data_IF_101175587047
#
_entry.id   IF_101175587047
#
_cell.length_a   1.000
_cell.length_b   1.000
_cell.length_c   1.000
_cell.angle_alpha   90.00
_cell.angle_beta   90.00
_cell.angle_gamma   90.00
#
_symmetry.space_group_name_H-M   'P 1'
#
loop_
_entity.id
_entity.type
_entity.pdbx_description
1 polymer ?
#
# COMPACT_ATOMS: atom_id res chain seq x y z
N UNK A 1 18.65 6.84 -32.76
CA UNK A 1 17.99 7.91 -32.52
C UNK A 1 17.85 7.51 -30.98
N UNK A 2 17.85 8.28 -29.77
CA UNK A 2 17.84 8.07 -28.65
C UNK A 2 16.09 8.93 -28.27
N UNK A 3 15.02 8.03 -27.66
CA UNK A 3 13.59 8.50 -27.59
C UNK A 3 13.19 7.84 -25.84
N UNK A 4 12.67 8.64 -25.50
CA UNK A 4 11.63 8.65 -23.83
C UNK A 4 10.61 8.06 -24.18
N UNK A 5 10.33 6.93 -23.73
CA UNK A 5 8.57 6.62 -23.68
C UNK A 5 7.75 7.32 -22.94
N UNK A 6 6.86 7.49 -24.02
CA UNK A 6 5.28 8.81 -23.28
C UNK A 6 4.61 7.21 -23.08
N UNK A 7 4.72 6.25 -23.09
CA UNK A 7 3.64 5.15 -22.85
C UNK A 7 4.02 4.28 -22.92
N UNK A 8 3.67 2.91 -21.73
CA UNK A 8 3.93 1.63 -21.84
C UNK A 8 3.70 0.85 -23.95
N UNK A 9 4.99 0.61 -23.95
CA UNK A 9 4.78 -0.21 -25.60
C UNK A 9 5.56 -1.83 -24.91
N UNK A 10 4.70 -2.37 -26.08
CA UNK A 10 4.73 -4.00 -25.85
C UNK A 10 6.33 -4.26 -26.68
N UNK A 11 6.94 -4.80 -26.33
CA UNK A 11 8.21 -5.43 -26.73
C UNK A 11 9.52 -3.77 -26.35
N UNK A 12 8.85 -3.05 -26.40
CA UNK A 12 10.11 -1.82 -26.23
C UNK A 12 10.66 -1.32 -24.85
N UNK A 13 9.08 -1.22 -24.24
CA UNK A 13 9.50 -0.53 -22.92
C UNK A 13 8.53 0.23 -22.30
N UNK A 14 8.95 0.48 -21.09
CA UNK A 14 7.67 1.29 -20.24
C UNK A 14 7.70 2.72 -20.22
N UNK A 15 6.56 3.18 -19.87
CA UNK A 15 6.65 5.28 -19.82
C UNK A 15 7.87 5.42 -18.57
N UNK A 16 8.79 6.28 -19.53
CA UNK A 16 9.44 7.13 -18.69
C UNK A 16 10.81 6.54 -18.73
N UNK A 17 10.98 5.40 -19.57
CA UNK A 17 12.32 4.75 -20.12
C UNK A 17 12.73 5.62 -21.70
N UNK A 18 14.36 5.46 -21.65
CA UNK A 18 14.90 5.74 -22.54
C UNK A 18 15.95 4.90 -23.70
N UNK A 19 14.99 4.85 -24.81
CA UNK A 19 15.58 3.30 -25.67
C UNK A 19 16.00 4.07 -26.38
N UNK A 20 17.17 3.64 -27.40
CA UNK A 20 18.16 3.77 -28.65
C UNK A 20 17.17 3.08 -29.82
N UNK A 21 16.19 3.81 -30.87
CA UNK A 21 15.61 3.19 -31.91
C UNK A 21 15.98 3.39 -33.23
N UNK A 22 16.05 3.41 -34.51
CA UNK A 22 15.63 3.64 -35.37
C UNK A 22 15.15 4.87 -35.97
N UNK A 23 15.87 5.58 -36.49
CA UNK A 23 15.22 7.33 -36.84
C UNK A 23 13.95 7.20 -37.54
N UNK A 24 13.56 6.07 -38.56
CA UNK A 24 12.95 6.02 -39.15
C UNK A 24 11.48 6.11 -38.05
N UNK A 25 11.80 4.52 -37.67
CA UNK A 25 10.65 4.21 -36.49
C UNK A 25 10.48 5.40 -35.77
N UNK A 26 11.45 6.27 -35.38
CA UNK A 26 10.88 6.99 -33.93
C UNK A 26 10.01 8.32 -34.67
N UNK A 27 10.61 8.57 -36.04
CA UNK A 27 9.88 10.25 -36.88
C UNK A 27 8.91 9.34 -37.26
N UNK A 28 8.53 8.18 -37.38
CA UNK A 28 7.12 8.08 -38.46
C UNK A 28 6.39 7.63 -37.62
N UNK A 29 6.60 6.80 -36.98
CA UNK A 29 5.63 6.21 -36.16
C UNK A 29 5.38 6.65 -34.50
N UNK A 30 6.64 6.68 -33.60
CA UNK A 30 6.78 6.56 -32.56
C UNK A 30 5.82 8.12 -31.85
N UNK A 31 6.77 9.39 -32.43
CA UNK A 31 6.65 10.80 -32.29
C UNK A 31 5.24 11.05 -32.47
N UNK A 32 4.62 11.01 -33.97
CA UNK A 32 3.86 11.13 -34.41
C UNK A 32 2.34 10.67 -33.47
N UNK A 33 2.52 9.47 -33.24
CA UNK A 33 1.51 8.70 -31.87
C UNK A 33 1.57 9.16 -30.37
N UNK A 34 2.60 9.93 -30.37
CA UNK A 34 2.62 10.54 -29.33
C UNK A 34 2.93 9.46 -27.95
N UNK A 35 3.71 8.20 -28.83
CA UNK A 35 4.09 7.08 -27.78
C UNK A 35 5.42 7.50 -27.69
N UNK A 36 6.89 8.10 -27.76
CA UNK A 36 7.60 8.86 -27.37
C UNK A 36 7.84 9.91 -27.73
N UNK A 37 9.15 10.96 -27.35
CA UNK A 37 9.71 11.98 -27.72
C UNK A 37 10.83 11.80 -27.88
N UNK A 38 11.26 12.98 -28.28
CA UNK A 38 13.07 13.10 -28.41
C UNK A 38 13.70 12.79 -27.01
N UNK A 39 14.93 12.52 -26.92
CA UNK A 39 15.69 13.09 -25.31
C UNK A 39 15.87 14.44 -25.50
N UNK A 40 15.58 14.85 -24.27
CA UNK A 40 15.89 15.99 -23.73
C UNK A 40 14.60 17.19 -24.36
N UNK A 41 13.32 16.79 -24.86
CA UNK A 41 12.49 17.23 -25.08
C UNK A 41 11.71 17.51 -23.54
N UNK A 42 11.03 18.70 -24.07
CA UNK A 42 9.88 19.02 -23.13
C UNK A 42 9.04 18.27 -22.27
N UNK A 43 8.52 17.17 -23.21
CA UNK A 43 7.92 16.58 -23.38
C UNK A 43 8.37 15.38 -22.47
N UNK A 44 9.62 14.38 -22.88
CA UNK A 44 10.19 13.84 -22.02
C UNK A 44 10.60 14.31 -20.90
N UNK A 45 11.06 15.22 -20.49
CA UNK A 45 11.65 15.48 -19.17
C UNK A 45 10.42 16.12 -18.37
N UNK A 46 9.23 16.71 -18.72
CA UNK A 46 7.86 16.34 -17.83
C UNK A 46 7.82 14.68 -17.28
N UNK A 47 7.68 13.92 -18.23
CA UNK A 47 7.27 12.73 -18.04
C UNK A 47 8.60 12.09 -17.11
N UNK A 48 9.59 12.39 -17.31
CA UNK A 48 10.72 11.96 -16.24
C UNK A 48 10.05 12.55 -14.69
N UNK A 49 10.34 13.88 -15.00
CA UNK A 49 9.83 14.48 -13.47
C UNK A 49 8.58 14.39 -12.77
N UNK A 50 7.78 13.76 -13.70
CA UNK A 50 6.53 12.94 -13.02
C UNK A 50 6.52 11.67 -12.58
N UNK A 51 7.67 10.69 -13.00
CA UNK A 51 7.59 9.41 -12.53
C UNK A 51 8.24 9.58 -11.07
N UNK A 52 9.64 10.81 -10.93
CA UNK A 52 10.75 10.78 -9.76
C UNK A 52 8.85 11.62 -8.91
N UNK A 53 8.61 12.50 -9.71
CA UNK A 53 7.45 12.88 -8.31
C UNK A 53 6.75 11.85 -7.60
N UNK A 54 6.23 10.75 -8.63
CA UNK A 54 5.85 9.46 -8.12
C UNK A 54 5.90 8.76 -7.21
N UNK A 55 7.71 8.56 -7.62
CA UNK A 55 8.66 7.44 -6.95
C UNK A 55 8.70 8.45 -5.37
N UNK A 56 9.09 9.73 -5.43
CA UNK A 56 9.17 10.38 -4.22
C UNK A 56 8.24 10.30 -2.96
N UNK A 57 6.80 10.55 -3.86
CA UNK A 57 5.77 10.62 -3.21
C UNK A 57 5.25 9.17 -2.77
N UNK A 58 5.44 7.83 -3.04
CA UNK A 58 5.42 6.54 -2.82
C UNK A 58 5.98 5.91 -1.62
N UNK A 59 6.99 6.62 -1.98
CA UNK A 59 8.73 6.20 -0.82
C UNK A 59 8.53 7.30 0.68
N UNK A 60 7.88 8.21 0.57
CA UNK A 60 7.52 8.96 2.14
C UNK A 60 5.94 8.24 2.55
N UNK A 61 5.39 8.18 1.46
CA UNK A 61 3.74 7.61 1.94
C UNK A 61 3.96 6.16 2.96
N UNK A 62 4.67 5.02 1.91
CA UNK A 62 5.36 3.79 2.55
C UNK A 62 5.88 3.76 4.02
N UNK A 63 7.29 5.12 4.28
CA UNK A 63 7.50 5.05 5.35
C UNK A 63 6.88 5.66 6.71
N UNK A 64 6.22 6.79 6.80
CA UNK A 64 5.23 6.90 7.08
C UNK A 64 3.84 5.95 7.37
N UNK A 65 3.66 4.90 6.60
CA UNK A 65 3.27 3.92 7.36
C UNK A 65 3.89 2.71 8.21
N UNK A 66 5.22 2.52 7.42
CA UNK A 66 5.80 1.78 8.43
C UNK A 66 5.76 2.38 10.22
N UNK A 67 6.39 3.55 10.35
CA UNK A 67 6.63 4.50 11.25
C UNK A 67 5.25 4.18 11.91
N UNK A 68 4.48 4.27 11.37
CA UNK A 68 2.42 4.42 12.01
C UNK A 68 2.45 3.32 12.62
N UNK A 69 2.70 1.80 12.22
CA UNK A 69 2.18 0.71 12.08
C UNK A 69 3.59 0.25 13.49
N UNK A 70 4.79 0.41 13.10
CA UNK A 70 6.11 0.53 14.45
C UNK A 70 5.40 1.17 15.11
N UNK A 71 4.49 1.92 15.76
CA UNK A 71 3.88 2.73 16.47
C UNK A 71 2.96 2.19 17.51
N UNK A 72 2.28 1.02 16.38
CA UNK A 72 0.95 0.17 17.34
C UNK A 72 1.85 -1.35 17.97
N UNK A 73 3.19 -1.18 17.61
CA UNK A 73 3.57 -2.42 18.16
C UNK A 73 3.78 -2.18 20.16
N UNK A 74 3.17 -3.88 20.40
CA UNK A 74 3.13 -3.47 22.02
C UNK A 74 2.09 -3.15 22.36
N UNK A 75 1.17 -2.50 21.65
CA UNK A 75 -0.38 -1.77 22.47
C UNK A 75 -1.85 -2.43 22.49
N UNK A 76 -1.93 -2.14 23.40
CA UNK A 76 -3.56 -2.96 23.54
C UNK A 76 -4.86 -2.43 23.08
N UNK A 77 -5.88 -3.03 22.29
CA UNK A 77 -7.27 -1.99 21.94
C UNK A 77 -8.55 -3.10 22.78
N UNK A 78 -9.16 -2.68 22.84
CA UNK A 78 -10.39 -2.79 23.82
C UNK A 78 -11.37 -2.61 22.66
N UNK A 79 -12.49 -3.82 22.75
CA UNK A 79 -13.49 -4.10 21.58
C UNK A 79 -14.41 -4.50 22.88
N UNK A 80 -15.58 -4.06 22.81
CA UNK A 80 -16.81 -4.39 23.32
C UNK A 80 -17.78 -5.12 22.28
N UNK A 81 -17.97 -6.71 23.14
CA UNK A 81 -18.64 -7.45 22.35
C UNK A 81 -19.12 -8.44 23.51
N UNK A 82 -20.55 -8.90 23.28
CA UNK A 82 -21.47 -9.19 24.02
C UNK A 82 -21.14 -10.57 24.15
N UNK A 83 -20.99 -11.51 25.17
CA UNK A 83 -20.60 -12.94 25.19
C UNK A 83 -21.63 -13.82 25.84
N UNK A 84 -21.72 -15.10 25.74
CA UNK A 84 -22.24 -15.63 26.99
C UNK A 84 -21.71 -16.47 27.69
N UNK A 85 -21.96 -16.83 29.26
CA UNK A 85 -21.55 -17.51 30.04
C UNK A 85 -20.11 -18.18 30.72
N UNK A 86 -20.07 -18.73 29.09
CA UNK A 86 -18.83 -19.40 28.77
C UNK A 86 -17.84 -18.64 27.77
N UNK A 87 -17.94 -17.45 27.68
CA UNK A 87 -17.11 -16.57 27.03
C UNK A 87 -17.29 -16.68 25.81
N UNK A 88 -17.82 -17.35 25.16
CA UNK A 88 -18.35 -17.47 23.49
C UNK A 88 -19.22 -16.27 22.90
N UNK A 89 -18.29 -15.17 22.27
CA UNK A 89 -19.07 -14.10 21.19
C UNK A 89 -20.62 -14.50 20.93
N UNK A 90 -21.44 -13.68 21.44
CA UNK A 90 -22.62 -13.85 20.27
C UNK A 90 -22.50 -13.54 18.59
N UNK A 91 -21.45 -12.22 18.44
CA UNK A 91 -21.18 -11.99 16.97
C UNK A 91 -19.33 -11.79 17.62
N UNK A 92 -19.16 -12.40 16.20
CA UNK A 92 -17.48 -13.01 15.78
C UNK A 92 -17.06 -11.52 15.62
N UNK A 93 -15.63 -11.12 15.96
CA UNK A 93 -14.70 -9.71 16.34
C UNK A 93 -14.11 -10.27 14.61
N UNK A 94 -14.35 -9.24 13.47
CA UNK A 94 -13.79 -9.79 12.48
C UNK A 94 -12.45 -8.40 12.61
N UNK A 95 -11.80 -8.49 10.91
CA UNK A 95 -10.89 -7.77 10.90
C UNK A 95 -11.48 -6.27 10.66
N UNK A 96 -12.44 -5.88 10.28
CA UNK A 96 -13.66 -4.35 10.18
C UNK A 96 -13.67 -3.87 11.87
N UNK A 97 -13.97 -4.60 12.55
CA UNK A 97 -14.14 -4.20 14.48
C UNK A 97 -12.72 -3.55 14.00
N UNK A 98 -11.64 -4.47 14.27
CA UNK A 98 -10.77 -4.37 14.80
C UNK A 98 -9.85 -2.99 14.24
N UNK A 99 -10.02 -2.71 12.83
CA UNK A 99 -9.93 -1.39 12.46
C UNK A 99 -10.31 -0.35 12.95
N UNK A 100 -11.65 -0.50 12.98
CA UNK A 100 -12.74 0.58 13.45
C UNK A 100 -11.85 1.03 14.94
N UNK A 101 -12.01 -0.24 15.80
CA UNK A 101 -11.41 0.05 17.11
C UNK A 101 -9.57 0.42 17.36
N UNK A 102 -8.45 0.35 16.05
CA UNK A 102 -7.77 1.32 16.55
C UNK A 102 -8.15 2.81 15.65
N UNK A 103 -8.53 2.76 14.65
CA UNK A 103 -8.93 4.11 14.36
C UNK A 103 -9.59 4.96 15.22
N UNK A 104 -10.39 4.57 16.33
CA UNK A 104 -11.04 4.89 17.79
C UNK A 104 -9.79 5.07 18.54
N UNK A 105 -9.35 4.57 18.99
CA UNK A 105 -8.17 4.54 19.84
C UNK A 105 -7.20 5.24 19.55
N UNK A 106 -6.73 5.39 18.56
CA UNK A 106 -5.27 5.96 18.21
C UNK A 106 -5.47 6.80 16.81
N UNK A 107 -6.51 6.86 16.18
CA UNK A 107 -6.70 7.62 14.98
C UNK A 107 -5.84 7.62 13.68
N UNK A 108 -5.18 5.93 13.95
CA UNK A 108 -4.61 5.29 12.54
C UNK A 108 -6.17 4.65 11.57
N UNK A 109 -5.66 4.55 10.52
CA UNK A 109 -6.71 4.39 9.66
C UNK A 109 -5.94 3.22 8.53
N UNK A 110 -5.92 1.74 8.84
CA UNK A 110 -5.57 0.39 8.39
C UNK A 110 -6.34 -0.22 7.37
N UNK A 111 -6.11 -0.70 6.66
CA UNK A 111 -7.04 -1.96 5.66
C UNK A 111 -6.60 -3.01 6.20
N UNK A 112 -8.05 -3.93 5.35
CA UNK A 112 -7.90 -5.87 5.82
C UNK A 112 -6.56 -5.86 5.94
N UNK A 113 -6.41 -5.90 4.38
CA UNK A 113 -4.68 -6.54 4.08
C UNK A 113 -3.65 -6.15 5.35
N UNK A 114 -3.67 -5.38 6.20
CA UNK A 114 -2.80 -4.92 6.94
C UNK A 114 -2.79 -5.77 8.17
N UNK A 115 -3.86 -6.58 8.53
CA UNK A 115 -4.62 -7.09 9.27
C UNK A 115 -4.14 -8.70 8.92
N UNK A 116 -3.23 -9.45 9.78
CA UNK A 116 -2.93 -11.07 9.54
C UNK A 116 -3.56 -11.82 10.67
N UNK A 117 -4.97 -12.19 10.26
CA UNK A 117 -5.54 -12.74 11.09
C UNK A 117 -6.47 -14.34 10.67
N UNK A 118 -5.82 -15.16 11.10
CA UNK A 118 -6.31 -16.33 10.03
C UNK A 118 -7.61 -17.14 10.47
N UNK A 119 -8.26 -16.28 11.59
CA UNK A 119 -9.54 -17.07 11.87
C UNK A 119 -10.42 -15.79 12.95
N UNK A 120 -11.35 -15.23 12.61
CA UNK A 120 -12.49 -14.19 13.12
C UNK A 120 -12.27 -14.79 14.95
N UNK A 121 -12.08 -13.98 15.48
CA UNK A 121 -12.26 -13.65 16.96
C UNK A 121 -13.63 -14.24 17.83
N UNK A 122 -13.52 -15.23 18.47
CA UNK A 122 -14.83 -16.18 18.91
C UNK A 122 -14.86 -16.12 19.77
N UNK A 123 -13.98 -15.43 21.09
CA UNK A 123 -13.99 -15.90 22.72
C UNK A 123 -13.68 -14.24 23.03
N UNK A 124 -13.98 -14.30 24.11
CA UNK A 124 -13.63 -12.72 25.23
C UNK A 124 -12.61 -13.04 25.33
N UNK A 125 -11.79 -12.33 25.80
CA UNK A 125 -10.27 -11.81 26.80
C UNK A 125 -9.22 -11.17 25.45
N UNK A 126 -8.19 -11.38 25.81
CA UNK A 126 -6.78 -10.90 25.00
C UNK A 126 -6.51 -11.78 24.20
N UNK A 127 -6.32 -11.47 22.52
CA UNK A 127 -6.29 -12.08 21.69
C UNK A 127 -4.86 -11.26 21.23
N UNK A 128 -3.91 -11.91 20.64
CA UNK A 128 -2.76 -11.34 20.03
C UNK A 128 -2.86 -11.46 18.35
N UNK A 129 -2.77 -10.19 17.78
CA UNK A 129 -2.82 -9.78 16.30
C UNK A 129 -1.59 -9.83 15.68
N UNK A 130 -1.40 -10.23 14.23
CA UNK A 130 -0.36 -9.15 13.67
C UNK A 130 -0.33 -7.78 12.64
N UNK A 131 0.16 -7.24 12.33
CA UNK A 131 -0.02 -6.33 11.50
C UNK A 131 0.92 -6.08 10.43
N UNK A 132 0.57 -5.80 9.50
CA UNK A 132 1.84 -6.34 8.53
C UNK A 132 1.74 -4.61 7.66
N UNK A 133 2.81 -4.35 7.21
CA UNK A 133 2.79 -2.74 6.65
C UNK A 133 3.16 -3.47 4.91
N UNK A 134 3.12 -2.77 4.09
CA UNK A 134 3.08 -2.57 2.73
C UNK A 134 4.63 -3.62 1.99
N UNK A 135 5.48 -3.11 2.96
CA UNK A 135 6.94 -3.56 2.98
C UNK A 135 6.92 -5.19 3.23
N UNK A 136 7.28 -6.02 2.18
CA UNK A 136 7.53 -7.54 2.64
C UNK A 136 8.47 -7.76 3.62
N UNK A 137 8.00 -8.20 4.65
CA UNK A 137 8.66 -8.74 6.05
C UNK A 137 8.48 -7.83 7.21
N UNK A 138 7.94 -6.94 7.19
CA UNK A 138 7.20 -6.05 8.29
C UNK A 138 6.31 -6.36 9.01
N UNK A 139 6.33 -6.59 10.22
CA UNK A 139 5.01 -7.21 11.10
C UNK A 139 5.22 -6.59 12.78
N UNK A 140 4.26 -5.96 13.01
CA UNK A 140 3.97 -5.47 14.49
C UNK A 140 2.94 -6.99 15.27
N UNK A 141 2.99 -7.06 16.06
CA UNK A 141 2.26 -7.69 17.00
C UNK A 141 1.55 -6.57 17.92
N UNK A 142 0.27 -6.89 18.07
CA UNK A 142 -0.83 -5.49 18.82
C UNK A 142 -1.86 -7.00 19.83
N UNK A 143 -2.26 -6.19 20.77
CA UNK A 143 -2.79 -6.89 21.68
C UNK A 143 -4.39 -6.54 21.97
N UNK A 144 -5.60 -7.41 21.34
CA UNK A 144 -6.83 -6.67 21.14
C UNK A 144 -7.52 -7.70 22.34
N UNK A 145 -7.83 -6.50 23.18
CA UNK A 145 -9.24 -7.47 24.68
C UNK A 145 -10.40 -6.78 24.30
N UNK A 146 -11.02 -8.30 24.08
CA UNK A 146 -12.15 -8.27 23.97
C UNK A 146 -13.18 -8.12 25.34
N UNK A 147 -14.14 -7.32 25.66
CA UNK A 147 -14.65 -7.32 26.55
C UNK A 147 -15.99 -7.53 26.72
N UNK A 148 -16.88 -7.90 27.74
CA UNK A 148 -18.46 -7.60 27.81
C UNK A 148 -19.12 -6.17 27.89
#
# INVERSE_FOLDING_TARGET
>A
MKVTLLKDIQKIGRKGETKEVGDGYALNFLIPKKLAAKEGSSDANRIKKEIEEKAQHKFITGKLEEDTIKSLAGKKIIINSKSNKEGHLFAQVRKENIIDGIKSAYGIELHEENILLDEHLKTRGEHEIKISGKAKGFQVKMIVEIVD
#
